data_IF_535259280611
#
_entry.id   IF_535259280611
#
_cell.length_a   1.000
_cell.length_b   1.000
_cell.length_c   1.000
_cell.angle_alpha   90.00
_cell.angle_beta   90.00
_cell.angle_gamma   90.00
#
_symmetry.space_group_name_H-M   'P 1'
#
loop_
_entity.id
_entity.type
_entity.pdbx_description
1 polymer ?
#
# COMPACT_ATOMS: atom_id res chain seq x y z
N UNK A 1 -9.59 3.40 22.98
CA UNK A 1 -8.71 4.52 22.03
C UNK A 1 -9.36 4.66 20.47
N UNK A 2 -9.52 5.23 19.83
CA UNK A 2 -9.58 5.66 18.27
C UNK A 2 -8.43 4.61 18.08
N UNK A 3 -8.41 4.20 16.85
CA UNK A 3 -7.15 3.65 15.97
C UNK A 3 -7.30 3.89 14.22
N UNK A 4 -6.34 4.25 14.23
CA UNK A 4 -6.02 3.60 12.80
C UNK A 4 -5.73 2.48 12.16
N UNK A 5 -5.20 1.34 13.17
CA UNK A 5 -4.88 -0.02 12.86
C UNK A 5 -6.07 -0.82 12.59
N UNK A 6 -5.68 -1.45 11.20
CA UNK A 6 -6.90 -2.16 11.05
C UNK A 6 -8.19 -1.36 9.84
N UNK A 7 -7.72 0.13 9.70
CA UNK A 7 -8.90 0.64 8.62
C UNK A 7 -7.97 0.47 7.33
N UNK A 8 -9.03 0.06 6.29
CA UNK A 8 -8.31 0.06 4.60
C UNK A 8 -7.96 1.48 4.60
N UNK A 9 -7.07 1.10 3.24
CA UNK A 9 -5.93 2.60 2.58
C UNK A 9 -7.47 3.04 1.66
N UNK A 10 -8.10 1.91 0.99
CA UNK A 10 -8.80 2.06 -0.32
C UNK A 10 -7.97 1.88 -1.50
N UNK A 11 -7.00 1.79 -1.68
CA UNK A 11 -6.51 2.21 -2.79
C UNK A 11 -6.53 0.77 -3.73
N UNK A 12 -6.82 0.85 -4.98
CA UNK A 12 -6.39 -0.37 -5.67
C UNK A 12 -5.80 -0.44 -7.14
N UNK A 13 -5.14 -1.58 -7.70
CA UNK A 13 -4.23 -1.40 -8.54
C UNK A 13 -4.50 -0.80 -9.79
N UNK A 14 -6.16 -0.78 -10.23
CA UNK A 14 -7.08 -0.20 -11.43
C UNK A 14 -7.32 1.41 -11.51
N UNK A 15 -6.99 2.02 -10.26
CA UNK A 15 -7.00 3.67 -9.81
C UNK A 15 -5.93 4.04 -11.08
N UNK A 16 -6.40 5.43 -11.30
CA UNK A 16 -5.42 6.30 -12.04
C UNK A 16 -4.98 6.89 -10.55
N UNK A 17 -3.69 7.73 -11.17
CA UNK A 17 -3.12 8.41 -9.95
C UNK A 17 -4.15 9.58 -9.10
N UNK A 18 -4.71 10.12 -10.10
CA UNK A 18 -5.58 11.03 -10.04
C UNK A 18 -6.74 10.22 -8.41
N UNK A 19 -6.95 9.37 -9.38
CA UNK A 19 -8.25 8.82 -8.41
C UNK A 19 -7.57 8.03 -6.23
N UNK A 20 -6.96 7.62 -7.30
CA UNK A 20 -5.52 7.36 -6.01
C UNK A 20 -5.21 8.79 -4.82
N UNK A 21 -4.82 9.68 -5.56
CA UNK A 21 -4.92 11.14 -4.92
C UNK A 21 -6.12 11.59 -4.22
N UNK A 22 -6.87 11.46 -4.72
CA UNK A 22 -8.54 11.44 -4.38
C UNK A 22 -9.00 10.91 -2.78
N UNK A 23 -8.43 9.85 -3.39
CA UNK A 23 -8.77 8.40 -1.97
C UNK A 23 -7.81 8.95 -0.43
N UNK A 24 -6.82 9.24 -1.04
CA UNK A 24 -5.90 9.70 -0.02
C UNK A 24 -6.55 10.96 1.15
N UNK A 25 -6.96 12.20 -0.12
CA UNK A 25 -7.83 13.05 0.39
C UNK A 25 -9.19 13.06 1.94
N UNK A 26 -9.65 12.08 1.00
CA UNK A 26 -10.35 11.42 1.36
C UNK A 26 -10.37 10.92 2.79
N UNK A 27 -9.53 9.76 2.56
CA UNK A 27 -9.38 9.19 4.42
C UNK A 27 -8.56 9.96 5.17
N UNK A 28 -7.96 11.33 4.68
CA UNK A 28 -7.54 11.76 5.09
C UNK A 28 -8.55 13.34 5.96
N UNK A 29 -9.53 13.21 5.53
CA UNK A 29 -11.10 14.27 6.00
C UNK A 29 -11.46 13.53 6.73
N UNK A 30 -11.66 12.55 6.19
CA UNK A 30 -12.54 11.16 7.47
C UNK A 30 -11.75 11.01 8.40
N UNK A 31 -10.96 10.93 8.61
CA UNK A 31 -9.78 10.70 10.04
C UNK A 31 -9.65 11.85 11.17
N UNK A 32 -9.42 13.11 10.22
CA UNK A 32 -9.38 14.40 10.95
C UNK A 32 -10.54 14.65 11.53
N UNK A 33 -12.01 14.54 11.02
CA UNK A 33 -13.31 14.45 11.37
C UNK A 33 -13.62 13.37 12.61
N UNK A 34 -12.77 12.30 12.43
CA UNK A 34 -12.96 11.42 13.64
C UNK A 34 -12.05 12.18 14.83
N UNK A 35 -11.57 12.80 14.82
CA UNK A 35 -10.50 13.66 16.08
C UNK A 35 -8.91 12.85 15.95
N UNK A 36 -8.36 12.60 14.78
CA UNK A 36 -6.71 12.20 14.57
C UNK A 36 -5.82 13.34 14.19
N UNK A 37 -4.89 13.68 14.77
CA UNK A 37 -4.22 14.38 14.60
C UNK A 37 -3.34 14.20 13.01
N UNK A 38 -2.77 15.24 12.90
CA UNK A 38 -2.10 15.44 11.11
C UNK A 38 -1.36 14.30 11.34
N UNK A 39 -0.24 14.33 12.01
CA UNK A 39 0.88 13.12 11.91
C UNK A 39 0.61 11.96 12.31
N UNK A 40 -0.77 11.92 12.94
CA UNK A 40 -0.86 10.27 12.89
C UNK A 40 -1.41 9.61 11.85
N UNK A 41 -2.13 10.44 11.02
CA UNK A 41 -2.80 10.30 9.66
C UNK A 41 -1.94 10.47 8.36
N UNK A 42 -0.95 10.98 8.90
CA UNK A 42 0.30 10.87 7.50
C UNK A 42 1.02 10.02 7.74
N UNK A 43 1.46 9.78 9.07
CA UNK A 43 2.34 8.49 9.57
C UNK A 43 1.74 6.94 9.08
N UNK A 44 -0.12 6.95 9.59
CA UNK A 44 -0.70 5.65 9.19
C UNK A 44 -0.91 5.86 7.53
N UNK A 45 -1.18 6.86 6.73
CA UNK A 45 -1.21 6.66 5.00
C UNK A 45 0.13 6.57 4.61
N UNK A 46 1.28 6.82 5.28
CA UNK A 46 2.66 6.52 5.00
C UNK A 46 2.72 4.80 5.17
N UNK A 47 2.64 4.37 5.95
CA UNK A 47 2.55 2.92 6.47
C UNK A 47 1.68 2.38 5.99
N UNK A 48 0.46 2.27 5.47
CA UNK A 48 -0.02 1.79 4.42
C UNK A 48 0.22 1.73 2.93
N UNK A 49 0.39 2.94 2.70
CA UNK A 49 1.00 3.22 1.29
C UNK A 49 1.99 2.26 0.70
N UNK A 50 3.40 2.24 1.61
CA UNK A 50 4.92 2.08 1.38
C UNK A 50 4.43 0.25 1.33
N UNK A 51 3.74 -0.97 1.86
CA UNK A 51 3.80 -2.75 1.28
C UNK A 51 3.15 -2.30 -0.38
N UNK A 52 1.86 -1.55 -0.97
CA UNK A 52 1.68 -1.11 -2.35
C UNK A 52 2.37 -0.71 -3.52
N UNK A 53 3.44 0.13 -2.84
CA UNK A 53 4.86 0.63 -3.68
C UNK A 53 5.79 -0.21 -3.46
N UNK A 54 6.30 -1.19 -2.34
CA UNK A 54 7.48 -1.85 -2.17
C UNK A 54 6.89 -3.66 -2.47
N UNK A 55 5.77 -3.71 -2.05
CA UNK A 55 5.26 -5.44 -1.61
C UNK A 55 4.53 -5.94 -3.04
N UNK A 56 4.36 -7.46 -2.14
CA UNK A 56 4.23 -9.01 -2.73
C UNK A 56 3.09 -8.70 -3.59
N UNK A 57 2.25 -8.26 -2.97
CA UNK A 57 0.99 -8.04 -3.81
C UNK A 57 0.81 -7.26 -5.23
N UNK A 58 1.35 -6.29 -5.38
CA UNK A 58 1.56 -5.25 -6.37
C UNK A 58 3.14 -5.24 -7.16
N UNK A 59 3.52 -6.58 -6.92
CA UNK A 59 5.12 -6.76 -7.86
C UNK A 59 4.68 -6.83 -9.51
N UNK A 60 3.18 -7.92 -9.42
CA UNK A 60 2.33 -8.25 -10.58
C UNK A 60 2.01 -6.80 -11.47
N UNK A 61 2.05 -5.87 -10.52
CA UNK A 61 1.55 -3.79 -11.50
C UNK A 61 2.16 -3.33 -10.97
N UNK A 62 3.28 -3.50 -12.35
CA UNK A 62 4.78 -2.24 -11.15
C UNK A 62 4.22 -0.59 -11.92
N UNK A 63 3.09 -0.94 -13.39
CA UNK A 63 2.42 0.77 -13.13
C UNK A 63 1.20 1.45 -12.16
N UNK A 64 1.20 0.46 -11.38
CA UNK A 64 0.09 0.36 -10.28
C UNK A 64 1.05 0.66 -9.08
N UNK A 65 2.14 0.12 -8.37
CA UNK A 65 3.31 1.22 -7.97
C UNK A 65 3.44 2.02 -7.92
N UNK A 66 4.20 2.85 -9.29
CA UNK A 66 4.25 4.00 -9.59
C UNK A 66 3.38 4.92 -9.87
N UNK A 67 2.08 4.58 -9.88
CA UNK A 67 1.05 5.53 -10.13
C UNK A 67 0.89 5.44 -8.34
N UNK A 68 0.60 4.39 -7.82
CA UNK A 68 0.25 5.15 -6.08
C UNK A 68 1.87 5.60 -5.21
N UNK A 69 3.09 5.65 -5.88
CA UNK A 69 4.13 6.58 -5.38
C UNK A 69 3.75 7.61 -6.08
N UNK A 70 3.87 8.14 -7.03
CA UNK A 70 3.68 9.25 -7.37
C UNK A 70 2.18 10.09 -7.29
N UNK A 71 1.17 9.40 -6.51
CA UNK A 71 -0.20 10.28 -5.73
C UNK A 71 0.43 10.74 -4.50
N UNK A 72 1.53 9.78 -3.63
CA UNK A 72 1.35 9.58 -2.11
C UNK A 72 2.66 10.79 -2.31
N UNK A 73 3.34 10.51 -2.83
CA UNK A 73 4.62 11.81 -3.21
C UNK A 73 3.98 13.19 -3.13
N UNK A 74 2.91 13.33 -4.11
CA UNK A 74 2.45 14.26 -4.59
C UNK A 74 1.39 15.10 -3.31
N UNK A 75 0.71 13.85 -2.56
CA UNK A 75 -0.10 14.17 -1.48
C UNK A 75 0.93 14.59 -0.48
N UNK A 76 2.14 14.16 0.07
CA UNK A 76 3.16 14.40 0.94
C UNK A 76 3.40 15.80 0.76
N UNK A 77 3.76 16.33 -0.66
CA UNK A 77 4.03 17.71 -0.98
C UNK A 77 3.45 18.63 -0.51
N UNK A 78 2.10 18.35 -0.35
CA UNK A 78 0.21 19.64 -0.52
C UNK A 78 1.64 20.16 1.28
N UNK A 79 1.68 18.73 2.10
CA UNK A 79 2.04 19.46 3.38
C UNK A 79 3.47 19.16 3.45
N UNK A 80 4.15 19.95 2.72
CA UNK A 80 6.00 20.21 2.78
C UNK A 80 6.17 19.01 3.24
N UNK A 81 5.76 18.47 2.78
CA UNK A 81 6.61 16.65 3.33
C UNK A 81 7.52 16.29 1.84
N UNK A 82 8.85 16.31 1.82
CA UNK A 82 9.47 16.36 0.16
C UNK A 82 10.06 14.69 0.99
N UNK A 83 8.98 14.03 0.60
CA UNK A 83 9.69 12.39 0.58
C UNK A 83 9.71 11.38 -0.61
N UNK A 84 10.82 11.20 -0.98
CA UNK A 84 11.18 10.14 -1.94
C UNK A 84 11.10 8.56 -1.94
N UNK A 85 9.80 8.14 -2.27
CA UNK A 85 10.11 6.84 -2.10
C UNK A 85 10.73 6.03 -2.86
N UNK A 86 11.95 5.24 -2.87
CA UNK A 86 12.30 4.25 -3.77
C UNK A 86 11.98 3.15 -3.58
N UNK A 87 11.37 2.92 -4.92
CA UNK A 87 11.29 1.45 -5.52
C UNK A 87 12.56 0.02 -5.49
N UNK A 88 12.26 -0.58 -4.55
CA UNK A 88 12.80 -1.68 -4.46
C UNK A 88 13.24 -2.29 -6.03
N UNK A 89 14.40 -2.12 -6.71
CA UNK A 89 14.38 -3.06 -7.96
C UNK A 89 14.46 -4.47 -7.68
N UNK A 90 13.51 -5.12 -8.58
CA UNK A 90 13.47 -6.40 -8.61
C UNK A 90 14.29 -7.51 -8.27
N UNK A 91 14.13 -7.53 -6.87
CA UNK A 91 13.95 -8.87 -6.40
C UNK A 91 13.54 -10.03 -7.04
N UNK A 92 13.84 -10.38 -8.02
CA UNK A 92 13.02 -11.94 -8.65
C UNK A 92 12.65 -12.47 -7.28
N UNK A 93 11.41 -12.65 -7.46
CA UNK A 93 10.11 -13.29 -6.69
C UNK A 93 11.18 -14.98 -5.71
N UNK A 94 10.97 -14.66 -4.81
CA UNK A 94 11.37 -16.35 -4.41
C UNK A 94 10.92 -16.96 -4.62
N UNK A 95 11.47 -17.97 -5.76
CA UNK A 95 11.09 -19.23 -6.23
C UNK A 95 10.42 -20.22 -5.47
N UNK A 96 8.96 -19.77 -5.41
CA UNK A 96 7.93 -20.93 -4.32
C UNK A 96 8.91 -21.78 -4.90
N UNK A 97 9.29 -22.80 -3.38
CA UNK A 97 9.71 -24.31 -3.58
C UNK A 97 8.75 -24.82 -4.12
N UNK A 98 8.52 -25.75 -5.65
CA UNK A 98 7.34 -26.44 -5.74
C UNK A 98 7.66 -27.91 -4.75
N UNK A 99 7.05 -27.88 -3.88
CA UNK A 99 7.03 -28.95 -3.12
C UNK A 99 5.45 -29.53 -3.24
N UNK A 100 5.49 -30.04 -4.31
CA UNK A 100 4.52 -31.02 -4.61
C UNK A 100 3.84 -31.43 -3.48
N UNK A 101 3.22 -30.75 -2.25
CA UNK A 101 2.66 -31.56 -1.72
C UNK A 101 1.74 -32.36 -1.73
N UNK A 102 1.78 -33.71 -2.36
CA UNK A 102 0.50 -34.48 -2.83
C UNK A 102 -0.33 -35.06 -1.47
N UNK A 103 -1.35 -34.15 -0.91
CA UNK A 103 -2.26 -34.92 0.27
C UNK A 103 -2.65 -36.40 0.13
N UNK A 104 -2.25 -36.72 -1.37
CA UNK A 104 -2.91 -38.15 -1.69
C UNK A 104 -1.71 -39.65 -1.36
N UNK A 105 -0.26 -39.03 -1.16
CA UNK A 105 0.64 -39.49 -0.90
C UNK A 105 0.60 -39.87 1.15
N UNK A 106 -0.27 -39.36 1.90
CA UNK A 106 -0.82 -39.21 3.31
C UNK A 106 -1.90 -40.68 3.33
N UNK A 107 -2.28 -40.87 2.34
CA UNK A 107 -3.82 -42.16 2.35
C UNK A 107 -3.33 -43.08 1.57
N UNK A 108 -1.81 -43.83 0.95
CA UNK A 108 -1.64 -45.45 1.06
C UNK A 108 -2.29 -46.41 2.22
N UNK A 109 -3.43 -46.75 2.03
CA UNK A 109 -4.12 -47.69 2.14
C UNK A 109 -3.54 -49.11 1.10
#
# INVERSE_FOLDING_TARGET
MRTLKGRPIGLNARMSEDQMFQQLEHNRQTWQHEGFSQEEIISALIAKARPLINGYYWARYPDAQERCRRALERFLKTYGLNIKFKQKRKITSPKRPEKSFSLLDQFKI
#
